data_IF_098793264278
#
_entry.id   IF_098793264278
#
_cell.length_a   1.000
_cell.length_b   1.000
_cell.length_c   1.000
_cell.angle_alpha   90.00
_cell.angle_beta   90.00
_cell.angle_gamma   90.00
#
_symmetry.space_group_name_H-M   'P 1'
#
loop_
_entity.id
_entity.type
_entity.pdbx_description
1 polymer ?
#
# COMPACT_ATOMS: atom_id res chain seq x y z
N UNK A 1 -28.77 -1.82 -13.85
CA UNK A 1 -27.12 -1.90 -14.69
C UNK A 1 -27.06 -3.40 -14.88
N UNK A 2 -26.66 -3.74 -15.92
CA UNK A 2 -25.58 -4.92 -15.25
C UNK A 2 -24.40 -5.50 -16.23
N UNK A 3 -23.78 -6.26 -15.47
CA UNK A 3 -22.23 -6.55 -16.26
C UNK A 3 -22.28 -7.44 -17.41
N UNK A 4 -21.64 -6.89 -18.44
CA UNK A 4 -21.31 -7.26 -19.63
C UNK A 4 -19.83 -7.48 -20.00
N UNK A 5 -19.32 -9.05 -20.31
CA UNK A 5 -18.12 -9.12 -20.98
C UNK A 5 -18.32 -8.57 -22.46
N UNK A 6 -17.76 -7.73 -22.83
CA UNK A 6 -17.60 -7.20 -24.18
C UNK A 6 -16.03 -7.03 -24.89
N UNK A 7 -16.05 -7.11 -26.10
CA UNK A 7 -14.47 -6.54 -26.69
C UNK A 7 -14.29 -4.97 -26.22
N UNK A 8 -13.32 -4.70 -25.77
CA UNK A 8 -12.58 -3.32 -25.26
C UNK A 8 -11.29 -3.07 -25.52
N UNK A 9 -10.62 -2.02 -26.48
CA UNK A 9 -9.72 -1.86 -26.74
C UNK A 9 -9.27 -0.67 -25.61
N UNK A 10 -8.19 -0.77 -24.33
CA UNK A 10 -7.44 -0.60 -23.83
C UNK A 10 -6.58 0.54 -24.15
N UNK A 11 -7.07 2.34 -23.71
CA UNK A 11 -6.34 3.23 -24.41
C UNK A 11 -4.92 2.95 -23.83
N UNK A 12 -3.97 3.54 -24.85
CA UNK A 12 -2.60 4.26 -23.89
C UNK A 12 -2.78 5.46 -23.49
N UNK A 13 -2.81 5.53 -22.16
CA UNK A 13 -2.78 6.89 -21.62
C UNK A 13 -1.49 7.53 -21.20
N UNK A 14 -0.71 7.18 -22.12
CA UNK A 14 1.13 7.65 -21.74
C UNK A 14 1.62 7.04 -20.39
N UNK A 15 3.15 7.22 -20.69
CA UNK A 15 3.92 6.45 -19.97
C UNK A 15 4.47 7.36 -18.96
N UNK A 16 4.53 7.81 -17.98
CA UNK A 16 5.87 9.27 -17.22
C UNK A 16 7.27 8.36 -17.20
N UNK A 17 8.01 9.48 -17.56
CA UNK A 17 9.37 8.82 -17.73
C UNK A 17 10.09 9.63 -16.25
N UNK A 18 9.64 10.52 -16.15
CA UNK A 18 10.25 11.34 -14.67
C UNK A 18 9.56 10.97 -13.79
N UNK A 19 10.50 10.87 -12.75
CA UNK A 19 9.78 10.37 -11.26
C UNK A 19 9.88 11.15 -10.50
N UNK A 20 8.48 11.97 -9.89
CA UNK A 20 8.11 13.30 -8.83
C UNK A 20 8.94 12.96 -8.20
N UNK A 21 9.60 13.95 -7.25
CA UNK A 21 10.26 14.02 -6.36
C UNK A 21 9.74 14.86 -5.39
N UNK A 22 9.16 14.20 -3.83
CA UNK A 22 9.03 15.01 -3.13
C UNK A 22 9.94 16.17 -2.20
N UNK A 23 9.59 17.31 -2.09
CA UNK A 23 10.65 18.08 -1.88
C UNK A 23 11.57 18.23 -0.53
N UNK A 24 12.95 18.57 -0.48
CA UNK A 24 13.07 18.54 1.24
C UNK A 24 12.15 19.12 2.37
N UNK A 25 12.01 20.19 1.62
CA UNK A 25 10.47 21.24 2.73
C UNK A 25 9.41 20.94 3.24
N UNK A 26 8.73 19.80 2.28
CA UNK A 26 7.80 18.72 2.51
C UNK A 26 8.36 17.57 3.58
N UNK A 27 9.48 17.22 3.63
CA UNK A 27 9.93 16.34 4.85
C UNK A 27 9.99 17.22 5.70
N UNK A 28 10.88 18.58 6.08
CA UNK A 28 10.85 19.14 7.27
C UNK A 28 9.89 19.29 8.11
N UNK A 29 8.71 20.04 6.82
CA UNK A 29 7.23 19.82 7.59
C UNK A 29 6.04 18.98 8.02
N UNK A 30 6.63 17.57 7.47
CA UNK A 30 6.29 16.31 8.47
C UNK A 30 7.14 16.56 9.75
N UNK A 31 8.14 16.03 9.80
CA UNK A 31 8.82 15.90 10.99
C UNK A 31 8.38 16.93 11.94
N UNK A 32 8.22 18.27 11.55
CA UNK A 32 7.43 19.30 12.33
C UNK A 32 6.19 18.50 12.87
N UNK A 33 5.46 18.54 12.05
CA UNK A 33 4.50 17.91 12.50
C UNK A 33 4.12 16.90 13.49
N UNK A 34 5.03 15.72 13.19
CA UNK A 34 5.33 14.93 13.80
C UNK A 34 5.49 15.34 15.53
N UNK A 35 6.66 16.16 15.64
CA UNK A 35 7.44 16.72 17.18
C UNK A 35 5.85 17.28 17.46
N UNK A 36 5.03 18.11 16.41
CA UNK A 36 3.86 19.22 17.46
C UNK A 36 2.99 18.14 17.97
N UNK A 37 2.65 16.79 17.18
CA UNK A 37 1.41 15.88 17.59
C UNK A 37 2.19 15.13 18.99
N UNK A 38 3.38 14.87 19.10
CA UNK A 38 4.28 13.87 20.03
C UNK A 38 3.91 15.03 21.70
N UNK A 39 4.33 16.43 21.28
CA UNK A 39 3.85 17.25 22.08
C UNK A 39 2.71 17.45 22.32
N UNK A 40 1.71 17.63 21.84
CA UNK A 40 -0.13 17.51 22.13
C UNK A 40 -0.05 16.49 22.70
N UNK A 41 0.46 15.58 22.86
CA UNK A 41 0.14 13.94 23.40
C UNK A 41 1.18 14.01 25.00
N UNK A 42 1.88 14.70 24.94
CA UNK A 42 2.43 14.84 25.78
C UNK A 42 4.16 13.97 26.43
N UNK A 43 4.19 13.80 25.09
CA UNK A 43 5.27 12.88 24.89
C UNK A 43 6.61 13.60 25.08
N UNK A 44 7.76 13.42 25.48
CA UNK A 44 9.06 14.16 25.78
C UNK A 44 9.94 14.22 24.69
N UNK A 45 10.02 12.55 24.09
CA UNK A 45 10.28 12.45 22.80
C UNK A 45 9.66 10.94 22.23
N UNK A 46 9.75 11.17 20.43
CA UNK A 46 9.36 10.36 19.76
C UNK A 46 10.60 8.87 19.31
N UNK A 47 10.12 7.95 19.11
CA UNK A 47 11.44 6.90 18.89
C UNK A 47 10.78 6.43 17.67
N UNK A 48 11.14 6.48 16.26
CA UNK A 48 10.91 5.59 15.14
C UNK A 48 12.20 4.38 14.69
N UNK A 49 11.78 3.16 14.99
CA UNK A 49 12.44 1.75 14.78
C UNK A 49 11.73 2.05 13.12
N UNK A 50 12.89 1.50 12.44
CA UNK A 50 12.85 0.68 11.31
C UNK A 50 13.61 -0.40 11.04
N UNK A 51 13.33 -1.18 10.16
CA UNK A 51 13.98 -2.41 9.28
C UNK A 51 14.03 -2.33 7.84
N UNK A 52 14.15 -3.23 7.52
CA UNK A 52 14.18 -3.40 5.98
C UNK A 52 12.69 -3.50 5.37
N UNK A 53 12.02 -4.10 6.28
CA UNK A 53 10.71 -4.32 5.45
C UNK A 53 9.85 -3.33 6.12
N UNK A 54 10.24 -2.63 7.12
CA UNK A 54 9.12 -1.56 8.09
C UNK A 54 9.50 -0.32 8.32
N UNK A 55 10.50 0.05 7.31
CA UNK A 55 10.69 1.04 6.99
C UNK A 55 9.93 2.70 6.37
N UNK A 56 8.60 2.50 5.90
CA UNK A 56 7.57 3.16 5.58
C UNK A 56 7.71 4.32 6.52
N UNK A 57 7.00 5.05 7.67
CA UNK A 57 7.35 5.75 9.36
C UNK A 57 8.60 6.46 8.95
N UNK A 58 9.73 5.57 9.36
CA UNK A 58 11.12 6.75 8.80
C UNK A 58 11.27 7.06 7.62
N UNK A 59 10.87 6.67 6.62
CA UNK A 59 11.21 7.24 5.55
C UNK A 59 10.47 8.01 4.73
N UNK A 60 9.14 8.30 5.55
CA UNK A 60 7.93 9.13 5.23
C UNK A 60 8.69 10.50 5.98
N UNK A 61 9.02 10.80 6.94
CA UNK A 61 9.39 11.61 8.42
C UNK A 61 11.33 12.23 7.53
N UNK A 62 11.48 11.24 7.09
CA UNK A 62 13.08 11.50 6.78
C UNK A 62 13.75 11.62 5.09
N UNK A 63 13.26 10.72 4.47
CA UNK A 63 13.37 10.22 3.07
C UNK A 63 14.54 9.51 3.13
N UNK A 64 14.81 8.60 4.72
CA UNK A 64 16.00 7.38 4.60
C UNK A 64 15.11 6.23 4.38
N UNK A 65 15.66 5.57 3.84
CA UNK A 65 15.62 3.76 3.67
C UNK A 65 16.12 3.23 4.43
N UNK A 66 16.24 2.48 5.59
CA UNK A 66 17.30 1.34 6.06
C UNK A 66 18.22 0.43 5.42
N UNK A 67 17.35 -0.31 4.01
CA UNK A 67 17.89 -1.19 3.42
C UNK A 67 17.81 -2.41 4.45
N UNK A 68 18.95 -3.07 4.16
CA UNK A 68 18.59 -4.40 4.43
C UNK A 68 19.52 -4.39 6.29
N UNK A 69 19.29 -3.46 7.12
CA UNK A 69 20.00 -3.10 7.92
C UNK A 69 18.94 -2.39 9.12
N UNK A 70 18.73 -2.31 10.36
CA UNK A 70 18.22 -1.74 11.23
C UNK A 70 18.77 -0.20 11.67
N UNK A 71 17.25 0.52 11.61
CA UNK A 71 17.65 2.30 12.25
C UNK A 71 16.51 2.53 13.47
N UNK A 72 16.58 3.53 14.17
CA UNK A 72 16.21 4.15 14.83
C UNK A 72 16.24 5.95 15.09
N UNK A 73 15.25 6.02 14.88
CA UNK A 73 15.57 8.15 14.82
C UNK A 73 14.64 7.96 16.12
N UNK A 74 15.22 9.15 16.72
CA UNK A 74 15.13 10.10 17.67
C UNK A 74 14.40 11.50 17.39
N UNK A 75 13.20 12.01 17.88
CA UNK A 75 12.31 12.99 17.51
C UNK A 75 11.87 13.80 18.57
N UNK A 76 12.99 14.52 18.88
CA UNK A 76 12.77 15.66 20.51
C UNK A 76 12.04 17.25 19.55
N UNK A 77 11.64 17.71 20.58
CA UNK A 77 10.47 19.17 20.44
C UNK A 77 11.69 20.04 19.99
N UNK A 78 12.90 19.78 20.13
CA UNK A 78 13.45 20.55 19.37
C UNK A 78 15.10 20.14 19.39
N UNK A 79 16.21 21.15 18.15
CA UNK A 79 16.85 20.28 17.98
C UNK A 79 17.25 19.64 16.58
N UNK A 80 18.59 18.80 15.97
CA UNK A 80 17.90 18.12 14.77
C UNK A 80 17.75 16.43 15.42
N UNK A 81 17.32 15.71 14.46
CA UNK A 81 16.65 14.35 15.13
C UNK A 81 18.01 13.66 14.71
N UNK A 82 18.10 12.96 15.72
CA UNK A 82 19.46 11.86 15.64
C UNK A 82 18.74 10.62 15.19
N UNK A 83 19.39 9.98 13.91
CA UNK A 83 19.41 8.93 13.42
C UNK A 83 20.39 7.92 13.75
N UNK A 84 20.15 6.83 14.72
CA UNK A 84 20.99 5.39 14.94
C UNK A 84 21.06 4.67 13.70
N UNK A 85 21.82 4.19 13.34
CA UNK A 85 22.41 3.34 11.88
C UNK A 85 23.36 2.47 12.05
N UNK A 86 23.10 1.29 11.08
CA UNK A 86 24.18 0.10 11.52
C UNK A 86 25.28 0.80 10.37
N UNK A 87 26.55 -0.36 10.20
CA UNK A 87 28.03 0.51 9.67
C UNK A 87 27.63 0.62 7.77
N UNK A 88 26.52 -0.12 7.14
CA UNK A 88 26.16 -0.14 5.91
C UNK A 88 25.37 1.30 5.76
N UNK A 89 24.39 1.39 6.63
CA UNK A 89 23.47 2.84 6.34
C UNK A 89 24.39 4.16 6.63
N UNK A 90 25.30 3.90 7.91
CA UNK A 90 25.99 5.15 8.11
C UNK A 90 26.01 6.47 7.11
N UNK A 91 26.95 5.45 5.63
CA UNK A 91 27.31 6.52 4.78
C UNK A 91 25.55 6.71 4.39
N UNK A 92 24.86 5.54 4.28
CA UNK A 92 23.78 6.01 2.94
C UNK A 92 22.81 6.83 4.07
N UNK A 93 22.82 7.01 4.99
CA UNK A 93 21.98 8.30 5.34
C UNK A 93 22.03 9.76 5.26
N UNK A 94 22.78 9.90 4.23
CA UNK A 94 23.33 11.12 3.41
C UNK A 94 22.55 11.11 2.36
N UNK A 95 21.60 10.38 2.19
CA UNK A 95 20.38 10.15 1.29
C UNK A 95 19.06 11.41 1.58
N UNK A 96 19.07 11.48 3.16
CA UNK A 96 18.06 11.86 4.05
C UNK A 96 18.17 13.08 3.31
N UNK A 97 16.59 13.73 3.60
CA UNK A 97 16.06 14.84 3.20
C UNK A 97 15.99 15.97 4.34
N UNK A 98 16.13 15.43 5.66
CA UNK A 98 16.56 16.21 6.75
C UNK A 98 17.61 16.21 7.39
N UNK A 99 17.98 17.23 7.93
CA UNK A 99 19.75 17.52 8.92
C UNK A 99 19.61 16.33 9.23
N UNK A 100 20.12 15.39 9.52
CA UNK A 100 20.44 14.33 10.67
C UNK A 100 21.42 13.85 11.63
N UNK A 101 21.84 14.19 12.93
CA UNK A 101 22.98 14.05 13.82
C UNK A 101 22.91 12.25 13.44
N UNK A 102 23.65 11.80 12.89
CA UNK A 102 23.94 10.10 12.18
C UNK A 102 24.60 9.45 13.36
N UNK A 103 24.40 9.16 14.35
CA UNK A 103 25.02 7.81 15.37
C UNK A 103 25.54 6.09 14.58
N UNK A 104 26.44 5.87 14.57
CA UNK A 104 26.83 4.73 13.86
C UNK A 104 26.32 3.28 15.05
N UNK A 105 25.45 2.71 15.02
CA UNK A 105 25.32 1.53 16.38
C UNK A 105 25.47 0.21 15.72
N UNK A 106 26.58 -0.63 15.79
CA UNK A 106 27.05 -1.76 14.91
C UNK A 106 26.00 -2.72 15.17
N UNK A 107 25.79 -2.56 16.57
CA UNK A 107 24.31 -3.92 16.62
C UNK A 107 23.08 -3.90 15.62
N UNK A 108 22.95 -2.47 15.18
CA UNK A 108 21.82 -2.71 14.46
C UNK A 108 22.65 -3.18 12.80
N UNK A 109 23.85 -3.39 12.24
CA UNK A 109 24.47 -3.90 11.20
C UNK A 109 24.59 -5.56 11.43
N UNK A 110 24.39 -6.53 10.38
CA UNK A 110 24.83 -7.95 10.19
C UNK A 110 25.68 -8.57 11.36
N UNK A 111 25.14 -9.83 11.42
CA UNK A 111 25.49 -10.68 12.70
C UNK A 111 27.56 -10.60 12.20
N UNK A 112 28.49 -11.06 12.92
CA UNK A 112 29.83 -11.08 12.83
C UNK A 112 30.72 -9.99 12.86
N UNK A 113 29.97 -8.51 11.98
CA UNK A 113 30.32 -7.57 12.35
C UNK A 113 30.99 -7.36 13.82
N UNK A 114 32.39 -6.00 13.98
CA UNK A 114 32.90 -6.24 15.39
C UNK A 114 31.60 -4.59 16.29
N UNK A 115 31.33 -5.77 17.43
CA UNK A 115 30.56 -4.37 18.46
C UNK A 115 31.34 -4.49 19.66
N UNK A 116 32.71 -4.88 19.76
CA UNK A 116 33.56 -4.58 20.79
C UNK A 116 33.81 -3.35 21.19
N UNK A 117 33.85 -2.14 20.38
CA UNK A 117 33.84 -0.76 21.14
C UNK A 117 32.59 0.00 20.94
N UNK A 118 31.13 -0.85 20.92
CA UNK A 118 29.92 -0.01 21.03
C UNK A 118 29.41 -0.10 22.17
N UNK A 119 29.05 1.33 22.90
CA UNK A 119 28.39 1.53 23.92
C UNK A 119 27.23 1.20 24.29
N UNK A 120 26.87 0.90 25.25
CA UNK A 120 25.28 0.61 25.71
C UNK A 120 24.76 1.37 25.25
N UNK A 121 23.28 0.57 24.14
CA UNK A 121 22.01 1.12 23.59
C UNK A 121 21.65 2.40 25.01
N UNK A 122 21.75 2.17 26.26
CA UNK A 122 21.19 2.76 26.84
C UNK A 122 21.75 3.55 27.59
N UNK A 123 23.40 3.81 27.27
CA UNK A 123 24.24 5.56 27.26
C UNK A 123 24.42 6.04 26.16
N UNK A 124 23.61 5.35 25.04
CA UNK A 124 23.76 6.31 23.49
C UNK A 124 22.75 6.78 23.85
N UNK A 125 21.37 6.29 24.07
CA UNK A 125 19.91 7.19 24.18
C UNK A 125 20.41 8.10 25.52
N UNK A 126 20.62 7.59 26.77
CA UNK A 126 21.06 9.16 27.69
C UNK A 126 21.96 10.40 27.13
N UNK A 127 22.61 9.93 26.12
CA UNK A 127 23.58 11.09 25.85
C UNK A 127 23.33 11.65 24.58
N UNK A 128 21.79 11.16 23.94
CA UNK A 128 20.99 12.04 23.09
C UNK A 128 19.88 12.48 23.89
N UNK A 129 19.75 12.53 25.02
CA UNK A 129 18.46 13.27 25.76
C UNK A 129 17.16 12.39 26.21
N UNK A 130 17.38 10.95 26.20
CA UNK A 130 16.45 9.96 26.47
C UNK A 130 16.80 10.33 28.25
N UNK A 131 15.54 10.23 29.25
CA UNK A 131 15.95 10.74 30.68
C UNK A 131 15.12 9.96 31.16
N UNK A 132 15.56 9.65 32.91
CA UNK A 132 14.35 9.28 33.88
C UNK A 132 13.12 10.33 34.05
N UNK A 133 11.65 9.67 33.69
CA UNK A 133 10.77 10.58 34.13
C UNK A 133 10.10 10.93 33.02
N UNK A 134 10.60 10.50 31.66
CA UNK A 134 10.23 11.07 30.71
C UNK A 134 8.99 10.05 29.77
N UNK A 135 8.10 10.55 29.07
CA UNK A 135 6.88 9.80 28.35
C UNK A 135 7.57 9.59 27.38
N UNK A 136 7.86 8.24 26.08
CA UNK A 136 8.18 8.63 25.36
C UNK A 136 7.08 7.49 24.30
N UNK A 137 7.14 7.96 23.29
CA UNK A 137 6.24 7.75 22.03
C UNK A 137 6.88 6.68 21.24
N UNK A 138 7.10 5.69 21.01
CA UNK A 138 7.62 4.72 20.05
C UNK A 138 6.53 4.23 18.95
N UNK A 139 7.26 4.38 17.55
CA UNK A 139 6.47 3.92 16.44
C UNK A 139 7.51 2.82 15.65
N UNK A 140 7.02 1.78 15.19
CA UNK A 140 7.28 1.00 14.30
C UNK A 140 6.37 0.65 13.01
N UNK A 141 5.56 -0.36 13.08
CA UNK A 141 4.56 -0.24 11.62
C UNK A 141 3.37 -0.57 12.38
N UNK A 142 2.40 -0.79 13.62
CA UNK A 142 1.38 -1.06 13.92
C UNK A 142 0.77 0.03 15.31
N UNK A 143 0.14 -0.26 15.64
CA UNK A 143 -0.77 0.50 17.05
C UNK A 143 -1.73 -0.74 17.05
N UNK A 144 -2.32 -0.62 18.27
CA UNK A 144 -3.27 -1.59 19.05
C UNK A 144 -3.87 -0.79 19.49
N UNK A 145 -5.56 -1.76 19.87
CA UNK A 145 -6.67 -1.01 20.19
C UNK A 145 -7.29 -1.84 21.56
N UNK A 146 -8.26 -1.51 21.77
CA UNK A 146 -8.74 -2.19 23.23
C UNK A 146 -9.18 -3.49 22.72
N UNK A 147 -9.60 -4.35 21.27
CA UNK A 147 -9.70 -5.21 20.99
C UNK A 147 -8.64 -6.55 21.15
N UNK A 148 -7.28 -6.14 21.19
CA UNK A 148 -6.18 -7.06 21.75
C UNK A 148 -5.72 -6.76 22.95
N UNK A 149 -5.84 -5.54 23.46
CA UNK A 149 -5.08 -5.32 25.08
C UNK A 149 -6.01 -4.62 25.58
N UNK A 150 -5.75 -4.59 27.21
CA UNK A 150 -6.61 -3.74 28.34
C UNK A 150 -5.58 -2.31 28.44
N UNK A 151 -4.28 -2.27 27.75
CA UNK A 151 -3.34 -1.68 27.67
C UNK A 151 -2.71 -1.47 26.66
N UNK A 152 -3.37 -1.25 25.15
CA UNK A 152 -3.18 -1.58 24.15
C UNK A 152 -1.71 -0.45 23.86
N UNK A 153 -2.07 1.21 24.60
CA UNK A 153 -1.24 2.04 24.18
C UNK A 153 0.48 1.04 24.80
N UNK A 154 0.77 0.12 25.26
CA UNK A 154 2.27 0.12 26.37
C UNK A 154 2.41 -1.29 24.91
N UNK A 155 1.87 -1.73 24.15
CA UNK A 155 2.55 -2.49 23.70
C UNK A 155 2.81 -1.71 22.31
N UNK A 156 4.27 -2.62 21.50
CA UNK A 156 4.74 -2.07 20.77
C UNK A 156 5.68 -3.44 20.18
N UNK A 157 5.53 -3.31 18.92
CA UNK A 157 6.29 -4.15 17.95
C UNK A 157 7.69 -3.79 17.69
N UNK A 158 8.05 -3.07 18.14
CA UNK A 158 9.62 -2.63 17.95
C UNK A 158 10.47 -3.70 18.67
N UNK A 159 11.92 -4.00 18.11
CA UNK A 159 12.48 -5.06 18.87
C UNK A 159 12.51 -4.66 20.36
N UNK A 160 12.45 -5.89 21.27
CA UNK A 160 11.70 -5.68 22.59
C UNK A 160 13.26 -5.37 23.28
N UNK A 161 14.59 -5.11 23.06
CA UNK A 161 15.91 -4.69 23.39
C UNK A 161 15.91 -3.43 23.48
N UNK A 162 15.09 -2.58 22.43
CA UNK A 162 14.92 -1.51 22.50
C UNK A 162 13.77 -1.06 23.22
N UNK A 163 12.87 -1.26 23.24
CA UNK A 163 11.46 -1.28 24.42
C UNK A 163 12.18 -0.97 25.63
N UNK A 164 12.65 -2.65 26.19
CA UNK A 164 13.31 -2.96 27.45
C UNK A 164 14.50 -1.50 27.93
N UNK A 165 15.00 -1.57 26.62
CA UNK A 165 16.10 -0.34 27.47
C UNK A 165 15.66 0.89 27.57
N UNK A 166 14.56 1.35 26.62
CA UNK A 166 14.10 2.51 27.13
C UNK A 166 13.13 2.87 28.16
N UNK A 167 12.22 1.49 28.55
CA UNK A 167 11.64 1.41 30.37
C UNK A 167 12.54 1.53 31.30
N UNK A 168 13.65 0.86 31.24
CA UNK A 168 14.79 0.81 31.76
C UNK A 168 15.40 1.86 32.21
N UNK A 169 15.46 2.77 31.01
CA UNK A 169 15.76 4.56 31.32
C UNK A 169 14.89 4.96 31.68
N UNK A 170 13.85 5.56 31.05
CA UNK A 170 12.74 6.37 31.73
C UNK A 170 12.01 5.77 33.12
N UNK A 171 12.46 4.99 34.26
CA UNK A 171 11.55 4.09 35.02
C UNK A 171 10.32 4.02 35.63
N UNK A 172 9.88 4.03 37.04
CA UNK A 172 8.74 4.26 37.55
C UNK A 172 8.33 5.26 37.02
N UNK A 173 8.92 6.51 37.59
CA UNK A 173 8.15 7.72 36.58
C UNK A 173 7.71 8.33 35.49
N UNK A 174 8.02 6.94 34.50
CA UNK A 174 8.35 7.44 33.12
C UNK A 174 7.19 6.86 32.68
N UNK A 175 7.25 6.79 31.22
CA UNK A 175 6.24 5.90 30.22
C UNK A 175 7.18 5.68 29.02
N UNK A 176 6.83 4.14 28.28
CA UNK A 176 7.32 4.05 27.37
C UNK A 176 6.04 3.79 26.12
N UNK A 177 4.87 4.09 25.18
CA UNK A 177 3.88 4.13 24.68
C UNK A 177 3.73 4.00 23.48
N UNK A 178 2.84 3.60 22.90
CA UNK A 178 2.97 3.50 21.29
C UNK A 178 2.32 4.27 21.11
N UNK A 179 3.37 4.83 19.43
CA UNK A 179 2.76 6.63 19.04
C UNK A 179 1.89 6.39 17.84
N UNK A 180 2.33 5.00 16.90
CA UNK A 180 2.25 4.59 15.53
C UNK A 180 0.67 4.98 14.96
N UNK A 181 -0.34 5.66 15.69
CA UNK A 181 -1.62 6.12 15.28
C UNK A 181 -1.39 7.62 14.74
N UNK A 182 -0.22 8.25 15.65
CA UNK A 182 0.34 9.56 14.89
C UNK A 182 0.64 9.82 13.37
N UNK A 183 0.76 8.31 13.40
CA UNK A 183 1.30 8.49 11.94
C UNK A 183 0.14 7.85 10.66
N UNK A 184 -0.07 6.21 11.59
CA UNK A 184 -0.72 5.65 10.84
C UNK A 184 -2.20 5.61 10.96
N UNK A 185 -3.12 6.20 12.03
CA UNK A 185 -4.37 6.39 11.87
C UNK A 185 -4.77 6.57 10.77
N UNK A 186 -6.36 5.85 10.37
CA UNK A 186 -6.67 5.96 8.94
C UNK A 186 -7.32 7.32 8.58
N UNK A 187 -7.68 8.37 8.83
CA UNK A 187 -8.29 9.39 9.43
C UNK A 187 -7.26 10.77 10.11
N UNK A 188 -6.95 10.59 10.92
CA UNK A 188 -5.84 11.67 11.51
C UNK A 188 -4.76 11.24 11.80
N UNK A 189 -3.88 10.34 11.20
CA UNK A 189 -2.49 9.80 11.36
C UNK A 189 -1.47 10.58 9.92
N UNK A 190 -0.67 10.65 10.32
CA UNK A 190 -0.02 11.91 9.52
C UNK A 190 0.40 11.71 7.73
N UNK A 191 0.54 9.63 8.05
CA UNK A 191 0.50 9.75 6.66
C UNK A 191 -0.88 9.37 5.90
N UNK A 192 -1.94 9.11 6.63
CA UNK A 192 -3.52 8.71 6.14
C UNK A 192 -3.83 9.67 4.84
N UNK A 193 -3.32 11.33 5.27
CA UNK A 193 -3.62 12.72 4.44
C UNK A 193 -2.10 12.96 3.63
N UNK A 194 -1.86 12.46 2.38
CA UNK A 194 -0.90 13.06 1.84
C UNK A 194 -0.88 14.58 0.90
N UNK A 195 0.31 15.27 0.70
CA UNK A 195 0.46 16.41 0.02
C UNK A 195 0.61 16.10 -1.31
N UNK A 196 0.35 16.75 -2.27
CA UNK A 196 0.22 16.95 -4.05
C UNK A 196 1.65 16.40 -4.06
N UNK A 197 2.75 16.76 -3.94
CA UNK A 197 3.97 15.44 -4.59
C UNK A 197 4.20 14.27 -3.98
N UNK A 198 3.90 13.72 -3.06
CA UNK A 198 3.33 12.27 -2.76
C UNK A 198 2.18 11.77 -3.73
N UNK A 199 1.21 12.49 -3.76
CA UNK A 199 0.23 11.96 -4.75
C UNK A 199 0.54 12.03 -6.32
N UNK A 200 1.63 12.79 -6.14
CA UNK A 200 1.66 12.43 -7.65
C UNK A 200 2.78 11.96 -7.73
N UNK A 201 3.98 11.18 -7.32
CA UNK A 201 4.86 10.15 -6.81
C UNK A 201 3.77 8.52 -6.80
N UNK A 202 2.72 8.53 -6.65
CA UNK A 202 2.09 7.79 -6.29
C UNK A 202 1.17 7.09 -7.61
N UNK A 203 1.18 8.15 -8.10
CA UNK A 203 0.60 8.14 -10.05
C UNK A 203 1.87 7.98 -10.90
N UNK A 204 3.09 8.27 -10.24
CA UNK A 204 4.02 8.01 -11.44
C UNK A 204 3.95 6.53 -10.98
N UNK A 205 4.67 6.08 -9.33
CA UNK A 205 4.19 4.19 -8.93
C UNK A 205 3.18 3.51 -9.59
N UNK A 206 1.80 3.86 -9.77
CA UNK A 206 0.89 3.17 -10.11
C UNK A 206 1.05 3.34 -11.62
N UNK A 207 1.35 3.74 -12.43
CA UNK A 207 1.89 3.64 -13.83
C UNK A 207 2.45 2.62 -14.33
N UNK A 208 3.38 2.81 -13.35
CA UNK A 208 4.54 1.47 -13.72
C UNK A 208 3.92 0.06 -12.79
N UNK A 209 3.63 0.15 -11.90
CA UNK A 209 2.77 -1.38 -11.08
C UNK A 209 1.76 -1.34 -11.99
N UNK A 210 0.76 -0.74 -12.72
CA UNK A 210 -0.55 -1.46 -13.46
C UNK A 210 0.04 -1.97 -15.15
N UNK A 211 0.92 -1.64 -15.74
CA UNK A 211 1.62 -1.70 -16.64
C UNK A 211 3.05 -2.84 -16.19
N UNK A 212 3.56 -2.97 -15.51
CA UNK A 212 3.56 -4.34 -15.35
C UNK A 212 2.89 -5.59 -15.54
N UNK A 213 1.58 -5.30 -14.80
CA UNK A 213 0.53 -6.34 -14.70
C UNK A 213 0.08 -6.32 -15.95
N UNK A 214 -0.24 -5.34 -16.71
CA UNK A 214 -0.58 -5.68 -17.92
C UNK A 214 -0.07 -6.21 -19.37
N UNK A 215 1.47 -5.90 -19.14
CA UNK A 215 2.75 -6.25 -19.76
C UNK A 215 2.64 -8.01 -19.42
N UNK A 216 2.24 -8.57 -18.16
CA UNK A 216 2.06 -10.16 -17.87
C UNK A 216 0.40 -10.60 -18.73
N UNK A 217 -0.41 -10.28 -18.11
CA UNK A 217 -1.98 -10.07 -18.67
C UNK A 217 -1.40 -10.64 -20.37
N UNK A 218 -1.14 -9.60 -20.73
CA UNK A 218 -0.84 -9.67 -22.15
C UNK A 218 -0.11 -10.05 -23.10
N UNK A 219 1.15 -10.90 -21.76
CA UNK A 219 2.26 -11.54 -22.87
C UNK A 219 2.10 -12.69 -21.92
N UNK A 220 1.54 -13.60 -20.79
CA UNK A 220 1.63 -14.84 -20.50
C UNK A 220 0.92 -15.53 -21.55
N UNK A 221 1.43 -16.61 -21.07
CA UNK A 221 1.49 -18.04 -22.68
C UNK A 221 1.34 -19.37 -22.14
N UNK A 222 0.73 -20.31 -22.31
CA UNK A 222 0.89 -21.70 -21.97
C UNK A 222 2.18 -21.87 -22.21
N UNK A 223 2.94 -23.01 -22.00
CA UNK A 223 4.28 -23.53 -22.20
C UNK A 223 5.21 -22.61 -21.16
N UNK A 224 4.57 -21.30 -20.94
CA UNK A 224 6.09 -20.50 -20.25
C UNK A 224 6.05 -21.34 -18.82
N UNK A 225 7.35 -21.10 -17.96
CA UNK A 225 7.07 -21.43 -16.72
C UNK A 225 6.52 -19.75 -15.98
N UNK A 226 6.28 -20.50 -14.41
CA UNK A 226 5.78 -18.80 -14.09
C UNK A 226 7.23 -17.72 -13.97
N UNK A 227 8.38 -18.40 -13.29
CA UNK A 227 9.46 -17.26 -13.52
C UNK A 227 9.45 -16.79 -15.05
N UNK A 228 8.76 -17.37 -15.72
CA UNK A 228 9.43 -16.74 -17.42
C UNK A 228 8.23 -15.50 -17.70
N UNK A 229 7.23 -15.83 -17.25
CA UNK A 229 6.05 -15.02 -17.21
C UNK A 229 6.58 -13.62 -16.71
N UNK A 230 6.83 -13.86 -14.91
CA UNK A 230 7.11 -12.79 -14.36
C UNK A 230 8.70 -11.64 -14.69
N UNK A 231 9.18 -12.29 -15.58
CA UNK A 231 9.89 -11.39 -16.51
C UNK A 231 9.47 -9.75 -17.35
N UNK A 232 8.05 -10.47 -17.46
CA UNK A 232 7.46 -9.38 -18.13
C UNK A 232 6.91 -8.87 -17.27
N UNK A 233 7.33 -8.33 -15.81
CA UNK A 233 7.00 -7.11 -14.77
C UNK A 233 8.06 -6.21 -15.39
N UNK A 234 8.81 -6.21 -15.58
CA UNK A 234 10.02 -5.81 -15.90
C UNK A 234 10.29 -4.52 -14.97
N UNK A 235 10.68 -5.10 -14.07
CA UNK A 235 10.40 -3.98 -12.80
C UNK A 235 11.55 -2.98 -12.68
N UNK A 236 11.16 -1.24 -12.19
CA UNK A 236 12.01 0.25 -12.70
C UNK A 236 12.73 0.44 -11.94
N UNK A 237 12.88 -0.86 -10.16
CA UNK A 237 14.32 -0.41 -9.10
C UNK A 237 13.52 0.58 -8.66
N UNK A 238 12.32 0.75 -8.20
CA UNK A 238 11.59 1.23 -7.11
C UNK A 238 11.34 0.49 -5.96
N UNK A 239 11.46 0.58 -4.74
CA UNK A 239 11.72 0.02 -3.86
C UNK A 239 10.39 -0.77 -3.87
N UNK A 240 10.37 -2.06 -3.65
CA UNK A 240 9.18 -2.85 -3.29
C UNK A 240 8.36 -2.54 -2.20
N UNK A 241 6.98 -2.35 -2.02
CA UNK A 241 6.29 -2.95 -0.91
C UNK A 241 5.67 -4.37 -0.78
N UNK A 242 5.79 -4.94 -1.15
CA UNK A 242 5.55 -6.35 -1.37
C UNK A 242 6.80 -7.00 -2.15
N UNK A 243 6.59 -8.44 -2.21
CA UNK A 243 7.26 -9.44 -3.23
C UNK A 243 6.12 -9.05 -4.22
N UNK A 244 7.02 -9.69 -5.59
CA UNK A 244 6.14 -10.20 -6.85
C UNK A 244 5.56 -11.15 -6.71
N UNK A 245 4.19 -10.85 -6.99
CA UNK A 245 3.07 -12.46 -6.82
C UNK A 245 3.00 -12.61 -7.97
N UNK A 246 3.35 -14.29 -8.56
CA UNK A 246 2.31 -14.78 -9.76
C UNK A 246 2.55 -16.23 -9.73
N UNK A 247 0.93 -16.76 -9.95
CA UNK A 247 0.84 -18.32 -9.71
C UNK A 247 -0.29 -18.58 -10.84
N UNK A 248 -0.04 -19.81 -11.24
CA UNK A 248 -0.94 -20.96 -11.73
C UNK A 248 -1.18 -21.56 -11.56
N UNK A 249 -2.20 -22.40 -12.06
CA UNK A 249 -2.88 -23.82 -11.45
C UNK A 249 -3.00 -23.84 -10.14
N UNK A 250 -2.82 -24.97 -9.41
CA UNK A 250 -3.10 -24.86 -7.66
C UNK A 250 -3.06 -23.96 -7.42
N UNK A 251 -1.70 -23.38 -7.37
CA UNK A 251 -0.21 -22.25 -6.79
C UNK A 251 -1.57 -20.84 -6.39
N UNK A 252 -2.41 -20.74 -7.65
CA UNK A 252 -3.04 -19.70 -7.53
C UNK A 252 -4.21 -19.37 -6.52
N UNK A 253 -4.57 -20.70 -5.68
CA UNK A 253 -5.21 -21.05 -4.63
C UNK A 253 -5.26 -19.75 -3.21
N UNK A 254 -3.16 -20.04 -3.52
CA UNK A 254 -3.13 -19.07 -1.93
C UNK A 254 -2.95 -17.70 -2.83
N UNK A 255 -2.88 -17.24 -3.84
CA UNK A 255 -2.84 -15.81 -4.21
C UNK A 255 -1.72 -15.03 -4.11
N UNK A 256 -1.16 -14.89 -3.14
CA UNK A 256 0.18 -14.31 -2.54
C UNK A 256 1.87 -15.06 -2.77
N UNK A 257 1.31 -16.28 -3.69
CA UNK A 257 2.87 -16.89 -3.78
C UNK A 257 3.49 -16.56 -5.35
N UNK A 258 4.95 -16.12 -4.93
CA UNK A 258 5.66 -16.07 -5.86
C UNK A 258 6.08 -17.00 -6.89
N UNK A 259 7.02 -16.36 -7.89
CA UNK A 259 6.72 -17.16 -9.14
C UNK A 259 7.59 -18.15 -9.20
N UNK A 260 6.86 -19.89 -9.12
CA UNK A 260 7.85 -20.96 -9.17
C UNK A 260 8.41 -21.12 -10.25
N UNK A 261 8.74 -22.45 -10.68
CA UNK A 261 9.18 -23.11 -11.56
C UNK A 261 8.20 -23.73 -12.58
N UNK A 262 6.69 -24.07 -12.53
CA UNK A 262 5.71 -24.81 -12.40
C UNK A 262 5.49 -24.08 -14.17
N UNK A 263 5.38 -24.79 -14.75
CA UNK A 263 5.02 -24.44 -16.47
C UNK A 263 3.24 -24.19 -16.31
N UNK A 264 3.34 -23.20 -16.84
CA UNK A 264 1.62 -22.65 -17.05
C UNK A 264 0.61 -23.40 -18.47
N UNK A 265 -0.33 -23.93 -17.93
CA UNK A 265 -0.76 -24.62 -18.66
C UNK A 265 -2.20 -23.90 -19.40
N UNK A 266 -3.04 -24.11 -20.85
CA UNK A 266 -4.33 -23.54 -21.16
C UNK A 266 -5.07 -24.31 -20.11
N UNK A 267 -5.93 -23.49 -19.43
CA UNK A 267 -6.92 -23.95 -18.37
C UNK A 267 -6.65 -23.86 -16.96
N UNK A 268 -5.45 -23.23 -16.79
CA UNK A 268 -5.20 -22.66 -15.18
C UNK A 268 -5.70 -21.54 -15.41
N UNK A 269 -6.22 -21.40 -13.67
CA UNK A 269 -6.47 -19.85 -12.96
C UNK A 269 -5.00 -19.71 -12.79
N UNK A 270 -5.09 -18.48 -13.00
CA UNK A 270 -4.10 -17.32 -12.87
C UNK A 270 -4.15 -16.05 -11.88
N UNK A 271 -3.37 -15.47 -11.28
CA UNK A 271 -3.11 -14.45 -10.51
C UNK A 271 -1.71 -13.81 -11.09
N UNK A 272 -1.57 -12.42 -11.26
CA UNK A 272 -0.43 -11.37 -10.61
C UNK A 272 -0.10 -10.84 -10.14
N UNK A 273 0.32 -9.97 -9.20
CA UNK A 273 0.50 -8.60 -8.27
C UNK A 273 1.67 -8.06 -8.40
N UNK A 274 1.86 -6.85 -8.65
CA UNK A 274 3.25 -6.20 -8.23
C UNK A 274 2.85 -4.98 -8.21
N UNK A 275 3.92 -4.62 -6.57
CA UNK A 275 3.41 -3.57 -5.91
C UNK A 275 5.31 -2.74 -5.44
N UNK A 276 5.20 -1.47 -5.25
CA UNK A 276 6.36 -1.01 -5.06
C UNK A 276 5.49 0.42 -3.96
N UNK A 277 6.65 1.04 -3.23
CA UNK A 277 6.39 2.12 -2.35
C UNK A 277 5.26 3.07 -3.72
N UNK A 278 4.09 3.45 -2.57
CA UNK A 278 3.03 3.77 -3.22
C UNK A 278 1.88 3.48 -4.02
N UNK A 279 1.99 2.32 -4.49
CA UNK A 279 1.12 1.85 -5.45
C UNK A 279 1.21 0.03 -5.67
N UNK A 280 0.32 -0.49 -5.80
CA UNK A 280 0.02 -1.80 -6.32
C UNK A 280 -1.04 -1.91 -6.92
N UNK A 281 -0.80 -2.94 -8.10
CA UNK A 281 -1.98 -3.81 -9.11
C UNK A 281 -1.96 -4.70 -8.52
N UNK A 282 -2.98 -5.39 -8.97
CA UNK A 282 -3.13 -6.91 -9.38
C UNK A 282 -4.25 -7.27 -10.37
N UNK A 283 -4.47 -8.34 -10.91
CA UNK A 283 -5.42 -9.20 -11.65
C UNK A 283 -5.20 -10.81 -11.81
N UNK A 284 -6.60 -11.08 -11.36
CA UNK A 284 -6.69 -12.37 -11.64
C UNK A 284 -7.85 -13.21 -12.92
N UNK A 285 -7.55 -13.91 -13.41
CA UNK A 285 -8.31 -14.98 -14.01
C UNK A 285 -8.07 -16.11 -14.60
N UNK A 286 -8.90 -16.49 -15.69
CA UNK A 286 -7.46 -17.82 -16.24
C UNK A 286 -7.52 -17.90 -17.48
N UNK A 287 -6.86 -18.52 -18.24
CA UNK A 287 -5.40 -19.00 -19.21
C UNK A 287 -6.47 -19.71 -20.32
N UNK A 288 -7.50 -19.21 -20.39
CA UNK A 288 -8.52 -19.52 -21.74
C UNK A 288 -8.72 -18.57 -22.59
N UNK A 289 -9.33 -18.50 -23.92
CA UNK A 289 -9.84 -17.36 -24.55
C UNK A 289 -11.34 -17.76 -24.65
N UNK A 290 -11.73 -18.66 -24.16
CA UNK A 290 -13.56 -18.42 -23.92
C UNK A 290 -14.08 -19.56 -22.59
N UNK A 291 -15.25 -19.33 -22.58
CA UNK A 291 -16.22 -19.87 -21.19
C UNK A 291 -16.06 -21.70 -21.72
N UNK A 292 -16.50 -22.23 -22.83
CA UNK A 292 -16.27 -23.17 -23.69
C UNK A 292 -15.11 -24.10 -23.05
N UNK A 293 -13.85 -23.11 -22.71
CA UNK A 293 -12.57 -23.89 -22.29
C UNK A 293 -12.15 -23.83 -20.78
N UNK A 294 -12.93 -23.52 -20.05
CA UNK A 294 -13.24 -24.00 -18.78
C UNK A 294 -13.19 -25.28 -18.30
N UNK A 295 -13.31 -25.60 -17.31
CA UNK A 295 -13.53 -27.33 -16.29
C UNK A 295 -15.18 -26.70 -16.50
N UNK A 296 -15.29 -28.03 -16.86
CA UNK A 296 -16.77 -28.32 -16.97
C UNK A 296 -17.72 -28.04 -15.99
N UNK A 297 -17.44 -27.93 -14.38
CA UNK A 297 -17.23 -27.39 -12.52
C UNK A 297 -17.98 -26.17 -13.29
N UNK A 298 -17.31 -24.92 -13.75
CA UNK A 298 -16.91 -23.49 -13.53
C UNK A 298 -16.89 -22.72 -15.22
N UNK A 299 -18.10 -23.61 -15.70
CA UNK A 299 -17.97 -23.48 -17.54
C UNK A 299 -18.90 -21.40 -17.70
N UNK A 300 -19.60 -21.59 -15.90
CA UNK A 300 -20.39 -20.09 -15.54
C UNK A 300 -19.63 -19.27 -14.58
N UNK A 301 -17.95 -19.24 -14.84
CA UNK A 301 -17.32 -18.50 -13.94
C UNK A 301 -17.57 -17.16 -14.11
N UNK A 302 -17.82 -16.87 -15.36
CA UNK A 302 -18.58 -15.17 -15.78
C UNK A 302 -19.58 -14.81 -15.12
N UNK A 303 -20.46 -15.44 -14.96
CA UNK A 303 -21.83 -15.22 -14.61
C UNK A 303 -21.88 -15.24 -13.16
N UNK A 304 -21.30 -16.50 -12.31
CA UNK A 304 -21.97 -17.05 -10.56
C UNK A 304 -20.79 -16.43 -10.42
N UNK A 305 -19.27 -16.14 -10.35
CA UNK A 305 -18.35 -14.88 -10.21
C UNK A 305 -18.30 -13.91 -10.43
N UNK A 306 -17.40 -13.58 -11.68
CA UNK A 306 -16.82 -11.84 -11.66
C UNK A 306 -18.08 -11.18 -12.50
N UNK A 307 -19.29 -11.22 -12.49
CA UNK A 307 -20.56 -10.03 -13.03
C UNK A 307 -21.24 -9.66 -11.63
N UNK A 308 -20.93 -10.64 -10.67
CA UNK A 308 -21.32 -10.08 -9.39
C UNK A 308 -19.88 -9.13 -8.97
N UNK A 309 -19.07 -9.80 -8.85
CA UNK A 309 -17.86 -9.15 -8.51
C UNK A 309 -17.77 -7.99 -9.12
N UNK A 310 -17.87 -8.04 -10.20
CA UNK A 310 -17.43 -6.44 -11.09
C UNK A 310 -18.90 -5.22 -10.87
N UNK A 311 -19.72 -6.23 -10.53
CA UNK A 311 -20.92 -4.61 -9.61
C UNK A 311 -20.47 -4.75 -8.72
N UNK A 312 -19.68 -4.98 -7.66
CA UNK A 312 -19.50 -4.58 -6.69
C UNK A 312 -18.62 -3.57 -6.91
N UNK A 313 -17.44 -3.95 -7.60
CA UNK A 313 -16.69 -2.76 -7.70
C UNK A 313 -17.27 -1.10 -8.11
N UNK A 314 -18.00 -1.89 -9.12
CA UNK A 314 -18.09 -0.39 -9.99
C UNK A 314 -19.38 0.20 -8.84
N UNK A 315 -19.87 -0.38 -8.59
CA UNK A 315 -20.56 0.48 -7.35
C UNK A 315 -20.47 0.65 -5.93
N UNK A 316 -18.86 0.54 -5.85
CA UNK A 316 -17.68 0.57 -4.99
C UNK A 316 -16.92 2.18 -5.07
N UNK A 317 -16.77 2.27 -6.45
CA UNK A 317 -16.07 3.22 -7.28
C UNK A 317 -17.13 4.39 -7.98
N UNK A 318 -18.28 3.69 -7.36
CA UNK A 318 -19.58 5.39 -8.07
C UNK A 318 -19.73 5.58 -6.65
N UNK A 319 -19.76 5.36 -5.63
CA UNK A 319 -19.93 5.82 -4.26
C UNK A 319 -18.87 6.28 -3.14
N UNK A 320 -17.81 5.77 -3.54
CA UNK A 320 -16.14 6.06 -2.38
C UNK A 320 -16.11 7.96 -3.34
N UNK A 321 -16.34 9.03 -2.28
CA UNK A 321 -16.01 10.19 -2.51
C UNK A 321 -15.37 10.53 -0.83
N UNK A 322 -15.29 12.13 -0.79
CA UNK A 322 -15.08 12.88 0.31
C UNK A 322 -16.19 12.85 1.05
N UNK A 323 -15.84 12.03 2.36
CA UNK A 323 -16.95 12.77 3.71
C UNK A 323 -17.57 11.55 3.81
N UNK A 324 -18.03 10.38 2.78
CA UNK A 324 -18.47 9.21 3.05
C UNK A 324 -17.88 8.15 4.17
N UNK A 325 -18.61 7.98 5.08
CA UNK A 325 -18.21 6.69 5.72
C UNK A 325 -17.58 5.14 5.11
N UNK A 326 -16.79 4.84 5.72
CA UNK A 326 -16.01 3.62 5.40
C UNK A 326 -16.90 2.45 5.26
N UNK A 327 -17.74 2.31 6.37
CA UNK A 327 -18.95 1.34 6.69
C UNK A 327 -20.01 1.35 5.54
N UNK A 328 -19.57 2.74 4.67
CA UNK A 328 -20.80 2.74 3.21
C UNK A 328 -19.72 1.75 2.42
N UNK A 329 -18.82 1.84 2.34
CA UNK A 329 -17.89 1.00 0.81
C UNK A 329 -18.15 -1.31 1.25
N UNK A 330 -17.90 -0.91 2.78
CA UNK A 330 -17.71 -2.11 2.89
C UNK A 330 -19.59 -2.79 2.76
N UNK A 331 -20.52 -2.24 3.38
CA UNK A 331 -21.88 -2.58 3.11
C UNK A 331 -22.33 -2.50 1.60
N UNK A 332 -21.62 -1.71 0.99
CA UNK A 332 -21.73 -1.86 -0.81
C UNK A 332 -21.68 -3.67 -0.93
N UNK A 333 -20.06 -3.74 -0.87
CA UNK A 333 -19.15 -4.71 -1.08
C UNK A 333 -20.04 -5.94 -0.83
N UNK A 334 -20.81 -6.00 0.95
CA UNK A 334 -21.07 -7.44 1.27
C UNK A 334 -22.59 -7.27 0.66
N UNK A 335 -23.67 -6.15 0.32
CA UNK A 335 -24.73 -6.73 -0.40
C UNK A 335 -24.47 -7.31 -1.95
N UNK A 336 -23.42 -7.37 -2.69
CA UNK A 336 -23.43 -8.14 -3.24
C UNK A 336 -22.39 -9.44 -3.45
N UNK A 337 -21.45 -9.49 -2.66
CA UNK A 337 -20.85 -10.55 -2.29
C UNK A 337 -20.66 -11.08 -1.21
N UNK A 338 -21.81 -11.11 -0.17
CA UNK A 338 -22.06 -11.11 1.19
C UNK A 338 -22.48 -13.09 1.32
N UNK A 339 -22.61 -13.58 -0.08
CA UNK A 339 -23.26 -14.77 0.02
C UNK A 339 -21.52 -15.99 0.72
N UNK A 340 -21.82 -16.80 1.42
CA UNK A 340 -20.15 -17.23 1.81
C UNK A 340 -19.57 -18.21 0.44
N UNK A 341 -20.26 -18.06 -0.46
CA UNK A 341 -19.93 -18.55 -1.56
C UNK A 341 -18.40 -17.59 -2.16
N UNK A 342 -18.85 -16.84 -1.83
CA UNK A 342 -17.55 -15.25 -2.40
C UNK A 342 -16.58 -15.37 -1.57
N UNK A 343 -16.75 -15.46 -0.42
CA UNK A 343 -15.40 -16.06 0.96
C UNK A 343 -14.62 -15.01 1.33
N UNK A 344 -15.75 -13.70 1.26
CA UNK A 344 -14.36 -12.41 1.69
C UNK A 344 -14.32 -12.69 3.03
N UNK A 345 -13.06 -12.17 3.63
CA UNK A 345 -12.48 -11.72 4.65
C UNK A 345 -11.42 -10.77 4.55
N UNK A 346 -11.34 -9.94 3.68
CA UNK A 346 -10.71 -8.78 4.17
C UNK A 346 -11.67 -7.76 3.94
N UNK A 347 -11.47 -6.50 4.44
CA UNK A 347 -11.74 -5.08 4.30
C UNK A 347 -11.90 -4.82 3.25
N UNK A 348 -12.59 -4.12 2.28
CA UNK A 348 -12.56 -3.95 0.61
C UNK A 348 -12.03 -2.89 -0.06
N UNK A 349 -10.97 -2.65 0.54
CA UNK A 349 -10.41 -1.72 0.16
C UNK A 349 -9.17 -0.96 1.40
N UNK A 350 -8.25 0.10 1.22
CA UNK A 350 -7.41 -0.13 2.23
C UNK A 350 -6.94 1.62 2.03
N UNK A 351 -6.14 1.97 2.84
CA UNK A 351 -4.91 3.63 2.45
C UNK A 351 -3.56 2.30 2.17
N UNK A 352 -2.96 3.28 1.05
CA UNK A 352 -1.57 2.94 0.80
C UNK A 352 -0.60 3.81 0.62
N UNK A 353 0.20 3.64 1.36
CA UNK A 353 1.33 4.68 1.23
C UNK A 353 2.90 3.66 1.03
N UNK A 354 3.61 3.84 1.59
CA UNK A 354 5.29 3.20 1.47
C UNK A 354 5.15 1.88 1.54
N UNK A 355 4.17 1.69 2.55
CA UNK A 355 3.34 0.05 2.71
C UNK A 355 2.45 -0.17 1.81
N UNK A 356 2.36 -1.28 1.51
CA UNK A 356 1.32 -2.25 0.44
C UNK A 356 -0.34 -1.59 1.46
N UNK A 357 0.08 -2.13 2.51
CA UNK A 357 -1.73 -2.02 3.15
C UNK A 357 -0.85 -0.68 4.59
N UNK A 358 -1.16 0.16 4.46
CA UNK A 358 -0.74 1.20 5.62
C UNK A 358 -2.03 1.25 7.01
N UNK A 359 -3.37 1.10 6.25
CA UNK A 359 -4.66 0.91 7.46
C UNK A 359 -5.64 1.45 6.80
N UNK A 360 -6.83 0.61 7.22
CA UNK A 360 -8.30 0.91 6.40
C UNK A 360 -9.26 1.52 7.19
N UNK A 361 -9.83 2.64 6.93
CA UNK A 361 -11.37 2.91 7.22
C UNK A 361 -12.28 2.25 6.99
N UNK A 362 -12.34 1.40 6.05
CA UNK A 362 -13.53 0.54 5.22
C UNK A 362 -13.57 -0.40 5.60
N UNK A 363 -14.62 -1.22 6.83
CA UNK A 363 -14.87 -2.02 7.57
C UNK A 363 -16.19 -2.03 8.30
N UNK A 364 -16.64 -3.18 8.24
CA UNK A 364 -17.94 -3.29 8.79
C UNK A 364 -18.40 -2.28 10.41
N UNK A 365 -19.60 -1.69 9.74
CA UNK A 365 -20.31 -0.21 10.91
C UNK A 365 -18.82 0.86 10.97
N UNK A 366 -18.53 0.65 10.20
CA UNK A 366 -17.08 1.35 10.21
C UNK A 366 -17.45 3.38 10.03
N UNK A 367 -17.82 4.48 11.22
CA UNK A 367 -17.73 5.50 10.71
C UNK A 367 -16.33 6.79 10.70
N UNK A 368 -15.82 6.57 10.55
CA UNK A 368 -14.49 6.56 9.74
C UNK A 368 -14.79 7.59 8.18
N UNK A 369 -14.32 8.79 7.52
CA UNK A 369 -15.02 9.51 7.16
C UNK A 369 -13.78 9.60 5.84
N UNK A 370 -13.94 9.35 4.54
CA UNK A 370 -12.74 9.47 4.17
C UNK A 370 -12.35 10.84 3.97
N UNK A 371 -11.30 11.17 3.64
CA UNK A 371 -10.99 12.59 3.34
C UNK A 371 -10.25 12.82 2.50
N UNK A 372 -9.49 14.33 1.76
CA UNK A 372 -8.73 15.27 0.75
C UNK A 372 -7.12 14.49 1.20
N UNK A 373 -6.68 14.20 -0.04
CA UNK A 373 -5.21 13.25 0.28
C UNK A 373 -5.09 11.84 0.60
N UNK A 374 -6.33 11.48 0.82
CA UNK A 374 -6.54 9.78 0.92
C UNK A 374 -6.20 9.24 -0.30
N UNK A 375 -4.84 8.16 -0.40
CA UNK A 375 -4.48 7.14 -1.25
C UNK A 375 -5.11 5.90 -0.98
N UNK A 376 -5.75 5.48 -1.99
CA UNK A 376 -6.32 4.35 -1.43
C UNK A 376 -6.64 3.22 -2.81
N UNK A 377 -6.27 1.66 -2.21
CA UNK A 377 -6.65 0.70 -3.27
C UNK A 377 -8.09 0.30 -3.21
N UNK A 378 -8.55 -0.20 -4.23
CA UNK A 378 -10.08 -0.84 -4.27
C UNK A 378 -9.44 -2.43 -3.99
N UNK A 379 -9.78 -3.16 -3.42
CA UNK A 379 -8.85 -4.33 -2.84
C UNK A 379 -10.05 -5.41 -2.25
N UNK A 380 -11.25 -5.56 -3.31
CA UNK A 380 -12.18 -6.63 -3.33
C UNK A 380 -11.39 -7.79 -3.65
N UNK A 381 -11.42 -8.98 -2.79
CA UNK A 381 -10.47 -9.87 -2.64
C UNK A 381 -11.80 -11.50 -2.68
N UNK A 382 -12.89 -11.96 -3.74
CA UNK A 382 -13.36 -13.24 -3.19
C UNK A 382 -11.82 -14.55 -3.40
N UNK A 383 -12.17 -14.92 -2.23
CA UNK A 383 -11.28 -15.99 -2.05
C UNK A 383 -12.35 -17.47 -2.01
N UNK A 384 -13.25 -18.28 -3.04
CA UNK A 384 -14.32 -18.83 -2.69
C UNK A 384 -14.00 -20.07 -2.43
N UNK A 385 -12.67 -20.59 -2.29
CA UNK A 385 -12.40 -21.87 -1.36
C UNK A 385 -12.41 -22.99 -2.64
N UNK A 386 -13.35 -22.88 -3.21
CA UNK A 386 -13.84 -24.00 -4.32
C UNK A 386 -12.56 -23.84 -5.92
N UNK A 387 -13.13 -24.52 -6.93
CA UNK A 387 -12.79 -24.64 -8.58
C UNK A 387 -12.95 -23.27 -8.74
N UNK A 388 -13.70 -22.40 -8.43
CA UNK A 388 -14.00 -20.52 -9.05
C UNK A 388 -12.29 -20.21 -8.79
N UNK A 389 -11.78 -20.64 -7.97
CA UNK A 389 -10.48 -19.60 -7.71
C UNK A 389 -11.28 -18.35 -6.54
N UNK A 390 -10.51 -17.55 -7.44
CA UNK A 390 -10.97 -16.17 -7.34
C UNK A 390 -11.41 -14.92 -9.15
N UNK A 391 -11.08 -13.77 -8.60
CA UNK A 391 -11.55 -12.48 -9.36
C UNK A 391 -11.01 -11.69 -8.76
N UNK A 392 -10.08 -10.76 -9.39
CA UNK A 392 -9.62 -9.37 -9.13
C UNK A 392 -9.24 -8.39 -9.81
N UNK A 393 -9.52 -7.08 -9.02
CA UNK A 393 -8.90 -5.83 -9.56
C UNK A 393 -8.10 -5.04 -8.33
N UNK A 394 -7.33 -4.53 -8.13
CA UNK A 394 -6.56 -3.70 -7.42
C UNK A 394 -6.19 -3.02 -7.83
N UNK A 395 -6.29 -1.71 -8.07
CA UNK A 395 -6.44 -0.41 -8.63
C UNK A 395 -5.89 0.65 -7.43
N UNK A 396 -5.10 1.62 -7.37
CA UNK A 396 -4.60 2.78 -6.70
C UNK A 396 -5.59 3.71 -7.29
N UNK A 397 -6.49 4.19 -5.95
CA UNK A 397 -6.81 6.00 -6.88
C UNK A 397 -6.36 6.72 -5.20
N UNK A 398 -6.54 8.71 -5.83
CA UNK A 398 -6.81 9.24 -4.92
C UNK A 398 -7.73 10.34 -4.96
N UNK A 399 -8.69 10.54 -3.59
CA UNK A 399 -8.88 11.32 -3.07
C UNK A 399 -8.57 13.14 -3.15
N UNK A 400 -8.92 13.79 -3.99
CA UNK A 400 -8.68 15.23 -3.81
C UNK A 400 -9.51 16.28 -4.19
N UNK A 401 -10.58 17.27 -3.32
CA UNK A 401 -11.55 18.03 -3.23
C UNK A 401 -10.56 18.97 -4.50
N UNK A 402 -11.61 20.20 -4.48
CA UNK A 402 -11.16 21.28 -5.67
C UNK A 402 -9.99 21.91 -5.73
N UNK A 403 -9.43 22.56 -4.35
CA UNK A 403 -8.35 22.99 -4.49
C UNK A 403 -7.02 22.12 -4.62
N UNK A 404 -7.11 20.85 -4.01
CA UNK A 404 -6.31 19.91 -4.10
C UNK A 404 -6.24 19.43 -5.92
N UNK A 405 -7.14 19.00 -6.29
CA UNK A 405 -6.90 18.84 -7.75
C UNK A 405 -6.55 20.23 -8.79
N UNK A 406 -6.97 21.26 -8.39
CA UNK A 406 -6.13 22.53 -8.92
C UNK A 406 -5.01 22.35 -9.14
N UNK A 407 -4.25 22.46 -7.98
CA UNK A 407 -2.99 22.15 -7.53
C UNK A 407 -1.96 21.15 -8.56
N UNK A 408 -2.60 19.96 -8.06
CA UNK A 408 -2.21 18.75 -8.78
C UNK A 408 -1.97 19.40 -10.31
N UNK A 409 -2.96 19.64 -11.22
CA UNK A 409 -3.27 19.92 -12.56
C UNK A 409 -2.04 21.57 -12.79
N UNK A 410 -1.98 22.31 -11.86
CA UNK A 410 -0.80 22.77 -11.96
C UNK A 410 0.58 22.42 -12.07
N UNK A 411 0.89 21.98 -10.99
CA UNK A 411 2.27 21.12 -10.43
C UNK A 411 2.49 20.07 -11.61
N UNK A 412 1.61 19.28 -11.70
CA UNK A 412 1.56 17.65 -12.73
C UNK A 412 0.64 17.90 -13.36
N UNK A 413 0.63 18.99 -14.48
CA UNK A 413 -0.12 18.44 -15.62
C UNK A 413 -0.33 17.57 -16.38
N UNK A 414 1.08 16.78 -16.77
CA UNK A 414 0.94 15.37 -17.54
C UNK A 414 0.00 14.38 -16.42
N UNK A 415 0.56 14.14 -15.15
CA UNK A 415 -0.15 13.48 -14.61
C UNK A 415 -1.79 13.66 -14.11
N UNK A 416 -2.29 15.00 -14.41
CA UNK A 416 -3.38 15.52 -14.60
C UNK A 416 -4.14 14.49 -15.81
N UNK A 417 -3.55 15.09 -16.92
CA UNK A 417 -4.11 14.63 -18.35
C UNK A 417 -4.09 12.79 -18.32
N UNK A 418 -3.48 12.31 -18.16
CA UNK A 418 -3.43 10.83 -17.85
C UNK A 418 -4.83 10.64 -16.44
N UNK A 419 -4.94 11.31 -15.44
CA UNK A 419 -5.73 11.14 -14.96
C UNK A 419 -7.31 11.09 -15.68
N UNK A 420 -7.52 12.25 -16.22
CA UNK A 420 -8.58 12.99 -16.71
C UNK A 420 -9.22 11.48 -18.03
N UNK A 421 -7.65 11.44 -18.61
CA UNK A 421 -7.92 9.85 -19.54
C UNK A 421 -8.58 8.81 -19.44
N UNK A 422 -7.97 8.49 -17.87
CA UNK A 422 -8.31 7.46 -17.02
C UNK A 422 -10.12 7.35 -16.73
N UNK A 423 -10.30 8.66 -16.34
CA UNK A 423 -11.32 8.93 -15.90
C UNK A 423 -12.71 9.00 -16.83
N UNK A 424 -12.32 9.16 -18.39
CA UNK A 424 -12.76 9.28 -19.18
C UNK A 424 -12.82 7.42 -19.96
N UNK A 425 -12.28 7.10 -19.90
CA UNK A 425 -12.56 5.89 -19.92
C UNK A 425 -13.20 4.72 -18.94
N UNK A 426 -13.30 4.58 -17.75
CA UNK A 426 -13.87 4.61 -16.89
C UNK A 426 -15.86 5.13 -17.14
N UNK A 427 -15.98 5.87 -17.42
CA UNK A 427 -17.33 6.18 -17.90
C UNK A 427 -18.00 5.85 -19.49
N UNK A 428 -17.33 6.80 -19.85
CA UNK A 428 -17.58 6.24 -21.15
C UNK A 428 -17.38 5.02 -22.32
N UNK A 429 -16.39 4.12 -21.51
CA UNK A 429 -16.04 2.83 -21.97
C UNK A 429 -16.58 1.89 -21.05
N UNK A 430 -15.81 1.83 -20.26
CA UNK A 430 -16.38 0.82 -18.83
C UNK A 430 -17.92 0.88 -18.23
N UNK A 431 -18.44 1.83 -18.04
CA UNK A 431 -19.80 2.67 -17.70
C UNK A 431 -19.63 2.77 -15.98
N UNK A 432 -18.35 2.78 -15.62
CA UNK A 432 -18.26 3.36 -14.28
C UNK A 432 -17.90 4.89 -13.93
N UNK A 433 -19.14 5.34 -13.31
CA UNK A 433 -19.26 6.73 -13.45
C UNK A 433 -18.84 7.11 -11.82
N UNK A 434 -17.12 7.80 -12.09
CA UNK A 434 -16.88 8.84 -10.64
C UNK A 434 -16.95 9.81 -10.29
N UNK A 435 -17.25 10.11 -9.18
CA UNK A 435 -17.01 11.42 -8.37
C UNK A 435 -16.11 12.48 -8.63
N UNK A 436 -16.31 13.65 -8.43
CA UNK A 436 -15.27 14.89 -9.26
C UNK A 436 -13.89 14.07 -8.38
N UNK A 437 -14.25 13.73 -7.58
CA UNK A 437 -12.49 13.93 -6.00
C UNK A 437 -12.11 12.71 -6.43
N UNK A 438 -12.21 11.80 -7.08
CA UNK A 438 -11.92 10.50 -7.87
C UNK A 438 -10.91 10.39 -8.40
N UNK A 439 -9.39 10.00 -8.67
CA UNK A 439 -8.71 10.23 -9.38
C UNK A 439 -7.70 9.24 -9.39
N UNK A 440 -8.55 8.18 -10.35
CA UNK A 440 -7.49 6.78 -10.88
C UNK A 440 -6.44 6.93 -11.49
N UNK A 441 -5.12 6.10 -11.15
CA UNK A 441 -4.04 6.16 -10.82
C UNK A 441 -3.07 4.98 -11.98
N UNK A 442 -3.86 3.62 -12.04
CA UNK A 442 -3.69 2.72 -12.48
C UNK A 442 -3.91 2.84 -14.32
N UNK A 443 -2.93 2.09 -14.75
CA UNK A 443 -3.10 1.96 -16.38
C UNK A 443 -3.77 1.08 -16.94
N UNK A 444 -4.64 0.39 -15.32
CA UNK A 444 -5.17 -0.15 -16.42
C UNK A 444 -7.03 -0.22 -15.46
N UNK A 445 -7.56 0.87 -15.31
CA UNK A 445 -8.12 1.27 -14.24
C UNK A 445 -9.69 0.70 -14.94
N UNK A 446 -9.92 -0.02 -13.55
CA UNK A 446 -11.20 -1.40 -13.66
C UNK A 446 -11.41 -2.19 -14.67
N UNK A 447 -10.17 -2.40 -15.68
CA UNK A 447 -10.03 -3.02 -16.55
C UNK A 447 -9.88 -4.65 -16.42
N UNK A 448 -10.74 -5.44 -16.52
CA UNK A 448 -10.97 -6.97 -15.76
C UNK A 448 -11.33 -7.85 -16.53
N UNK A 449 -10.24 -8.54 -17.77
CA UNK A 449 -10.25 -9.50 -18.42
C UNK A 449 -10.26 -11.34 -17.86
N UNK A 450 -11.59 -11.84 -17.73
CA UNK A 450 -11.86 -12.89 -16.88
C UNK A 450 -11.24 -14.23 -17.99
N UNK A 451 -10.94 -13.99 -19.21
CA UNK A 451 -10.23 -14.93 -19.97
C UNK A 451 -8.59 -14.36 -20.51
N UNK A 452 -8.02 -14.88 -20.68
CA UNK A 452 -6.30 -14.44 -20.16
C UNK A 452 -5.70 -14.62 -21.53
N UNK A 453 -6.64 -15.37 -22.33
CA UNK A 453 -5.96 -15.39 -23.87
C UNK A 453 -6.47 -14.60 -25.03
N UNK A 454 -7.68 -13.99 -24.05
CA UNK A 454 -8.44 -13.01 -25.02
C UNK A 454 -8.83 -12.13 -24.22
N UNK A 455 -7.53 -10.65 -23.59
CA UNK A 455 -7.90 -10.06 -22.78
C UNK A 455 -8.07 -8.26 -23.35
N UNK A 456 -8.46 -8.76 -24.39
CA UNK A 456 -9.58 -7.49 -25.54
C UNK A 456 -10.74 -8.12 -24.90
N UNK A 457 -11.64 -9.47 -24.10
CA UNK A 457 -12.63 -9.27 -23.35
C UNK A 457 -12.81 -9.22 -22.30
N UNK A 458 -13.75 -7.89 -21.85
CA UNK A 458 -13.12 -7.61 -20.37
C UNK A 458 -14.53 -7.14 -20.23
N UNK A 459 -14.93 -6.79 -18.38
CA UNK A 459 -16.11 -6.67 -18.21
C UNK A 459 -16.13 -5.15 -18.10
N UNK A 460 -17.77 -5.03 -18.31
CA UNK A 460 -17.90 -3.49 -19.02
C UNK A 460 -19.63 -3.36 -17.87
N UNK A 461 -20.25 -2.33 -17.85
CA UNK A 461 -21.84 -1.47 -17.12
C UNK A 461 -22.38 -1.33 -18.27
N UNK A 462 -23.44 -1.89 -18.49
CA UNK A 462 -24.65 -1.38 -19.55
C UNK A 462 -25.96 -1.82 -18.79
N UNK A 463 -27.11 -0.33 -19.22
CA UNK A 463 -28.24 -0.30 -18.85
C UNK A 463 -29.18 -1.49 -19.06
#
# INVERSE_FOLDING_TARGET
>A
MRAVLEEVRLPDFGMPTEQPQVPAATYAARLAAFRDRLKARGHSAGIVYADREHSANMAYLTGFDPRFEEALLIARPRGDPVLFAGPENKGFAATAKVDLEVVLYPPFGLLGQDRTKTPPLAELLRAHGIAAGMTIGIAGWKYYGAEESVTPETWSEAPSFIVDTLRAIVGEGGRVVNAGALLMHPTTGLRAVNDIDQLAAFEFAACHTSEAVKNVILGVKPGMREQEAARLLAPIGLPYNCHAMLSAGPRAFFGLGSPGDRIIERGDPFTTAYGVWGALNCRAGWLVAEAGELPLPVRDYVDKLVAPYFLAVAEWYAAIAIGVAGGTLDAIVKRHLGDPFFGLFLPPGHLIHLDEWMNTPIYPGSSERLVSGHAIQVDIIPATGSAYFTSNIEDGIALLDGRGRAELAERYPAAWQRILARRAFMADVIGIKLQPEVLPFSQIPAWLPPFLLAPERVMALRS
#
